data_IF_375205012057
#
_entry.id   IF_375205012057
#
_cell.length_a   1.000
_cell.length_b   1.000
_cell.length_c   1.000
_cell.angle_alpha   90.00
_cell.angle_beta   90.00
_cell.angle_gamma   90.00
#
_symmetry.space_group_name_H-M   'P 1'
#
loop_
_entity.id
_entity.type
_entity.pdbx_description
1 polymer ?
#
# COMPACT_ATOMS: atom_id res chain seq x y z
N UNK A 1 22.68 -9.21 -2.72
CA UNK A 1 21.93 -9.82 -2.73
C UNK A 1 20.42 -9.26 -2.59
N UNK A 2 19.19 -10.25 -3.36
CA UNK A 2 18.01 -9.24 -3.56
C UNK A 2 17.00 -10.10 -2.20
N UNK A 3 16.41 -9.56 -1.88
CA UNK A 3 15.05 -9.76 -1.05
C UNK A 3 13.32 -9.22 -1.34
N UNK A 4 12.67 -10.07 -1.15
CA UNK A 4 11.28 -9.17 -1.24
C UNK A 4 10.79 -8.61 -0.29
N UNK A 5 10.57 -7.56 0.06
CA UNK A 5 9.35 -7.07 0.83
C UNK A 5 7.75 -6.45 1.04
N UNK A 6 7.33 -6.40 -0.49
CA UNK A 6 6.08 -6.46 -0.54
C UNK A 6 5.27 -7.31 -0.79
N UNK A 7 5.36 -8.22 -0.25
CA UNK A 7 3.98 -9.66 0.04
C UNK A 7 2.99 -9.53 0.51
N UNK A 8 1.80 -10.04 0.00
CA UNK A 8 0.52 -10.38 0.42
C UNK A 8 0.12 -11.70 0.87
N UNK A 9 0.15 -12.25 1.83
CA UNK A 9 -0.53 -13.78 2.12
C UNK A 9 -1.79 -13.15 2.48
N UNK A 10 -2.70 -14.91 2.42
CA UNK A 10 -4.15 -14.52 2.47
C UNK A 10 -4.89 -14.15 3.45
N UNK A 11 -4.35 -13.03 4.23
CA UNK A 11 -5.28 -12.09 5.29
C UNK A 11 -5.84 -10.94 4.54
N UNK A 12 -5.31 -10.56 3.56
CA UNK A 12 -5.97 -8.64 2.84
C UNK A 12 -6.59 -10.25 1.09
N UNK A 13 -6.00 -9.25 0.78
CA UNK A 13 -6.24 -9.74 -0.80
C UNK A 13 -5.17 -10.18 -1.58
N UNK A 14 -4.44 -10.79 -1.04
CA UNK A 14 -3.19 -11.56 -1.15
C UNK A 14 -3.58 -13.55 -1.13
N UNK A 15 -2.73 -14.12 -1.16
CA UNK A 15 -3.25 -15.27 -1.56
C UNK A 15 -1.99 -16.72 -0.67
N UNK A 16 -2.37 -17.66 -0.12
CA UNK A 16 -1.07 -18.74 0.86
C UNK A 16 -1.26 -17.49 1.79
N UNK A 17 0.08 -18.85 2.54
CA UNK A 17 -0.10 -18.78 3.88
C UNK A 17 1.56 -17.92 4.12
N UNK A 18 1.59 -17.44 4.81
CA UNK A 18 3.12 -16.74 5.44
C UNK A 18 4.34 -18.11 5.15
N UNK A 19 4.43 -18.88 5.70
CA UNK A 19 5.15 -19.70 5.57
C UNK A 19 5.29 -20.58 3.69
N UNK A 20 4.19 -20.28 3.41
CA UNK A 20 4.45 -20.95 1.75
C UNK A 20 5.28 -19.41 1.17
N UNK A 21 4.93 -18.29 1.47
CA UNK A 21 6.00 -17.44 0.98
C UNK A 21 7.13 -17.17 1.61
N UNK A 22 7.59 -17.75 2.18
CA UNK A 22 8.57 -17.76 2.99
C UNK A 22 9.85 -19.10 2.04
N UNK A 23 9.03 -20.21 2.28
CA UNK A 23 9.33 -21.40 0.88
C UNK A 23 9.81 -20.87 -0.28
N UNK A 24 8.68 -19.97 -0.89
CA UNK A 24 8.82 -19.96 -1.86
C UNK A 24 9.82 -19.16 -2.58
N UNK A 25 10.14 -18.10 -1.91
CA UNK A 25 11.28 -17.12 -1.50
C UNK A 25 12.71 -17.45 -1.56
N UNK A 26 12.89 -18.41 -0.64
CA UNK A 26 14.08 -19.51 -0.22
C UNK A 26 14.70 -20.11 -1.39
N UNK A 27 13.18 -20.92 -1.90
CA UNK A 27 13.57 -21.88 -3.26
C UNK A 27 13.82 -21.19 -4.17
N UNK A 28 13.17 -19.90 -4.85
CA UNK A 28 13.72 -18.39 -5.87
C UNK A 28 14.81 -17.96 -5.26
N UNK A 29 16.02 -18.68 -4.63
CA UNK A 29 17.17 -18.34 -4.09
C UNK A 29 16.99 -16.50 -3.89
N UNK A 30 16.12 -16.09 -3.14
CA UNK A 30 16.21 -14.82 -2.31
C UNK A 30 16.89 -14.50 -0.76
N UNK A 31 17.47 -13.66 -1.10
CA UNK A 31 18.20 -14.00 -0.15
C UNK A 31 17.52 -13.56 1.47
N UNK A 32 16.66 -12.61 1.33
CA UNK A 32 15.26 -12.49 2.21
C UNK A 32 14.25 -12.33 1.97
N UNK A 33 12.73 -12.48 3.12
CA UNK A 33 11.84 -12.16 2.42
C UNK A 33 10.88 -11.18 3.60
N UNK A 34 10.14 -10.23 3.12
CA UNK A 34 9.21 -10.04 3.98
C UNK A 34 7.69 -10.02 4.03
N UNK A 35 7.18 -9.69 4.54
CA UNK A 35 5.29 -9.92 4.64
C UNK A 35 4.94 -8.35 4.85
N UNK A 36 3.78 -8.24 3.97
CA UNK A 36 3.21 -6.69 4.56
C UNK A 36 1.92 -6.44 4.01
N UNK A 37 1.08 -7.18 4.15
CA UNK A 37 -0.86 -7.31 3.74
C UNK A 37 -0.88 -6.21 4.29
N UNK A 38 -2.14 -5.84 3.75
CA UNK A 38 -2.63 -4.26 3.59
C UNK A 38 -3.36 -4.30 4.72
N UNK A 39 -2.96 -2.77 5.86
CA UNK A 39 -3.34 -2.50 7.10
C UNK A 39 -4.85 -2.48 7.12
N UNK A 40 -5.17 -2.76 8.21
CA UNK A 40 -7.08 -2.04 8.28
C UNK A 40 -7.03 -0.04 7.95
N UNK A 41 -8.47 -0.14 7.41
CA UNK A 41 -9.07 1.24 6.79
C UNK A 41 -9.67 1.66 7.79
N UNK A 42 -10.06 2.71 8.10
CA UNK A 42 -11.37 3.15 9.15
C UNK A 42 -12.57 3.37 8.32
N UNK A 43 -12.63 2.71 7.46
CA UNK A 43 -14.06 2.71 6.18
C UNK A 43 -13.98 1.49 5.56
N UNK A 44 -14.81 0.76 4.93
CA UNK A 44 -15.54 -0.38 4.37
C UNK A 44 -14.48 -0.83 2.84
N UNK A 45 -13.70 -1.77 3.10
CA UNK A 45 -12.64 -1.90 1.85
C UNK A 45 -12.58 -3.19 1.77
N UNK A 46 -12.95 -3.85 0.73
CA UNK A 46 -12.71 -5.47 0.69
C UNK A 46 -11.45 -6.07 0.87
N UNK A 47 -10.46 -5.00 0.42
CA UNK A 47 -9.08 -5.65 0.15
C UNK A 47 -8.03 -5.53 1.17
N UNK A 48 -8.44 -4.80 2.47
CA UNK A 48 -7.72 -4.72 3.66
C UNK A 48 -7.86 -5.90 4.75
N UNK A 49 -7.54 -5.55 5.56
CA UNK A 49 -7.53 -6.76 6.82
C UNK A 49 -8.80 -5.55 7.80
N UNK A 50 -9.36 -6.75 8.28
CA UNK A 50 -10.03 -6.16 9.68
C UNK A 50 -9.07 -5.73 10.80
N UNK A 51 -9.11 -5.09 11.78
CA UNK A 51 -8.57 -5.14 13.17
C UNK A 51 -8.05 -6.35 13.78
N UNK A 52 -9.17 -7.56 13.65
CA UNK A 52 -9.05 -8.77 14.24
C UNK A 52 -8.11 -9.68 13.18
N UNK A 53 -8.26 -9.23 12.25
CA UNK A 53 -7.27 -10.57 10.75
C UNK A 53 -6.50 -9.91 11.24
N UNK A 54 -5.65 -8.36 11.31
CA UNK A 54 -4.62 -7.80 11.48
C UNK A 54 -3.89 -8.21 12.77
N UNK A 55 -4.29 -8.54 13.60
CA UNK A 55 -3.88 -9.01 14.69
C UNK A 55 -3.57 -10.73 14.61
N UNK A 56 -4.41 -11.64 14.27
CA UNK A 56 -3.86 -12.75 13.46
C UNK A 56 -3.03 -12.76 12.58
N UNK A 57 -2.80 -12.33 11.88
CA UNK A 57 -1.51 -12.33 10.81
C UNK A 57 -0.58 -11.73 11.16
N UNK A 58 0.10 -10.74 11.65
CA UNK A 58 1.10 -10.54 12.86
C UNK A 58 1.27 -11.43 13.70
N UNK A 59 0.26 -12.11 14.62
CA UNK A 59 0.95 -13.06 15.30
C UNK A 59 1.15 -14.44 14.64
N UNK A 60 0.44 -14.81 13.65
CA UNK A 60 1.44 -16.02 12.43
C UNK A 60 2.41 -15.70 11.76
N UNK A 61 2.45 -14.43 11.30
CA UNK A 61 3.70 -14.00 10.87
C UNK A 61 5.26 -14.51 11.86
N UNK A 62 4.48 -13.97 12.96
CA UNK A 62 5.62 -13.42 14.22
C UNK A 62 5.87 -15.45 14.49
N UNK A 63 5.34 -15.94 14.16
CA UNK A 63 5.22 -17.30 14.64
C UNK A 63 6.11 -18.53 13.93
N UNK A 64 6.15 -17.83 12.39
CA UNK A 64 6.84 -18.20 10.98
C UNK A 64 8.22 -17.69 11.24
N UNK A 65 7.89 -16.39 11.46
CA UNK A 65 9.39 -16.01 11.65
C UNK A 65 10.37 -17.09 12.58
N UNK A 66 9.59 -16.77 13.75
CA UNK A 66 10.44 -17.61 14.68
C UNK A 66 10.87 -18.67 14.36
N UNK A 67 10.59 -19.62 13.40
CA UNK A 67 10.75 -21.23 12.98
C UNK A 67 11.61 -20.94 12.41
N UNK A 68 11.80 -19.47 11.52
CA UNK A 68 12.41 -19.67 10.39
C UNK A 68 14.04 -18.56 10.93
N UNK A 69 14.06 -18.36 12.26
CA UNK A 69 15.22 -17.88 12.53
C UNK A 69 16.48 -18.95 12.53
N UNK A 70 17.48 -18.33 12.07
CA UNK A 70 19.00 -18.96 12.14
C UNK A 70 18.88 -19.74 10.87
N UNK A 71 18.12 -19.55 9.89
CA UNK A 71 18.05 -20.25 8.74
C UNK A 71 17.84 -19.75 7.39
N UNK A 72 16.49 -18.97 7.41
CA UNK A 72 16.68 -17.90 6.58
C UNK A 72 15.87 -16.66 7.22
N UNK A 73 16.08 -15.35 6.66
CA UNK A 73 15.69 -14.02 6.87
C UNK A 73 14.41 -13.46 6.76
N UNK A 74 13.34 -14.11 7.79
CA UNK A 74 11.92 -12.99 7.47
C UNK A 74 11.62 -11.79 8.13
N UNK A 75 11.16 -11.11 7.45
CA UNK A 75 10.79 -9.72 8.35
C UNK A 75 9.01 -9.73 8.08
N UNK A 76 8.63 -9.38 9.31
CA UNK A 76 7.03 -8.93 9.59
C UNK A 76 6.89 -7.05 9.79
N UNK A 77 6.12 -7.16 8.43
CA UNK A 77 5.79 -5.83 8.22
C UNK A 77 4.54 -5.34 7.60
N UNK A 78 4.07 -4.49 7.24
CA UNK A 78 2.55 -4.14 6.81
C UNK A 78 2.66 -3.34 5.90
N UNK A 79 2.04 -3.44 4.94
CA UNK A 79 1.62 -2.19 4.32
C UNK A 79 0.61 -1.12 4.34
N UNK A 80 0.72 0.14 4.72
CA UNK A 80 0.26 1.26 5.27
C UNK A 80 -0.45 2.21 4.06
N UNK A 81 -1.58 2.38 4.30
CA UNK A 81 -2.20 3.36 3.09
C UNK A 81 -1.78 5.10 4.37
N UNK A 82 -1.63 5.74 3.30
CA UNK A 82 -1.29 7.17 3.91
C UNK A 82 -3.04 7.67 3.40
N UNK A 83 -3.28 8.08 4.27
CA UNK A 83 -4.63 8.86 4.18
C UNK A 83 -4.97 10.18 5.06
N UNK A 84 -4.85 11.06 3.58
CA UNK A 84 -5.30 12.46 3.59
C UNK A 84 -6.12 13.13 4.81
N UNK A 85 -5.95 13.99 5.42
CA UNK A 85 -6.63 14.41 6.79
C UNK A 85 -7.99 15.18 6.16
N UNK A 86 -7.97 15.88 4.58
CA UNK A 86 -9.38 15.80 3.86
C UNK A 86 -10.24 15.07 3.01
N UNK A 87 -9.10 13.82 3.45
CA UNK A 87 -10.33 12.48 2.86
C UNK A 87 -10.91 11.88 3.61
N UNK A 88 -9.84 11.42 4.63
CA UNK A 88 -10.36 10.70 5.52
C UNK A 88 -9.90 11.45 7.29
N UNK A 89 -10.70 12.27 7.77
CA UNK A 89 -10.50 12.55 9.10
C UNK A 89 -9.53 11.62 9.97
N UNK A 90 -8.26 12.24 10.81
CA UNK A 90 -7.88 11.11 12.16
C UNK A 90 -6.97 9.95 10.83
N UNK A 91 -6.89 10.48 9.54
CA UNK A 91 -7.01 8.98 8.99
C UNK A 91 -5.46 8.51 9.09
N UNK A 92 -4.33 8.98 8.99
CA UNK A 92 -3.01 9.18 8.87
C UNK A 92 -2.76 9.05 10.51
N UNK A 93 -3.31 9.34 11.57
CA UNK A 93 -3.27 9.09 13.09
C UNK A 93 -3.98 7.68 13.05
N UNK A 94 -4.44 7.51 12.47
CA UNK A 94 -5.44 5.55 12.70
C UNK A 94 -4.28 4.76 12.16
N UNK A 95 -3.87 4.65 11.08
CA UNK A 95 -2.62 4.38 10.39
C UNK A 95 -1.52 4.02 11.34
N UNK A 96 -0.96 5.08 11.71
CA UNK A 96 -0.13 5.21 12.61
C UNK A 96 -0.27 3.84 14.05
N UNK A 97 -1.73 4.00 14.48
CA UNK A 97 -2.22 3.48 16.16
C UNK A 97 -1.60 1.64 15.22
N UNK A 98 -1.64 1.69 14.42
CA UNK A 98 -1.63 -0.20 13.48
C UNK A 98 -0.14 -0.01 14.23
N UNK A 99 0.72 0.74 13.82
CA UNK A 99 2.28 0.18 13.89
C UNK A 99 2.88 0.60 15.84
N UNK A 100 2.06 1.23 16.32
CA UNK A 100 2.30 1.01 17.72
C UNK A 100 1.57 0.09 18.25
N UNK A 101 0.45 -0.34 17.66
CA UNK A 101 -0.24 -1.73 18.75
C UNK A 101 0.63 -3.18 18.36
N UNK A 102 1.34 -3.28 17.84
CA UNK A 102 2.14 -4.45 17.45
C UNK A 102 3.54 -4.58 17.35
N UNK A 103 4.09 -5.41 17.29
CA UNK A 103 6.15 -5.11 16.92
C UNK A 103 5.83 -5.51 15.45
N UNK A 104 6.54 -4.55 14.87
CA UNK A 104 6.40 -5.00 13.30
C UNK A 104 7.93 -4.65 13.03
N UNK A 105 8.77 -5.07 12.31
CA UNK A 105 10.34 -5.27 11.54
C UNK A 105 10.40 -3.75 10.84
N UNK A 106 8.98 -3.49 9.76
CA UNK A 106 9.00 -2.31 8.52
C UNK A 106 7.77 -2.10 8.38
N UNK A 107 7.64 -0.70 7.70
CA UNK A 107 6.46 -0.83 7.27
C UNK A 107 6.46 -0.72 6.01
N UNK A 108 5.54 -0.63 4.87
CA UNK A 108 5.78 -0.25 3.50
C UNK A 108 4.75 0.34 3.53
N UNK A 109 4.19 2.05 2.98
CA UNK A 109 3.69 2.39 3.23
C UNK A 109 3.60 3.49 1.61
N UNK A 110 2.27 3.49 1.71
CA UNK A 110 1.72 3.17 -0.04
C UNK A 110 0.34 4.67 -0.03
N UNK A 111 0.06 5.24 -1.30
CA UNK A 111 -0.76 5.88 -1.70
C UNK A 111 -1.70 5.05 -2.36
N UNK A 112 -2.96 4.69 -2.40
CA UNK A 112 -3.80 4.19 -2.85
C UNK A 112 -5.39 5.04 -3.28
N UNK A 113 -5.50 5.74 -1.68
CA UNK A 113 -6.35 6.96 -1.94
C UNK A 113 -6.45 8.13 -2.26
N UNK A 114 -6.83 8.43 -3.24
CA UNK A 114 -6.51 9.69 -3.97
C UNK A 114 -7.72 11.26 -3.95
N UNK A 115 -8.74 10.43 -3.56
CA UNK A 115 -10.18 11.06 -3.37
C UNK A 115 -11.20 10.62 -3.06
N UNK A 116 -12.31 11.07 -3.67
CA UNK A 116 -13.71 10.41 -3.37
C UNK A 116 -14.55 10.22 -4.90
N UNK A 117 -15.19 9.25 -4.55
CA UNK A 117 -16.18 8.61 -5.90
C UNK A 117 -17.01 9.63 -5.66
N UNK A 118 -18.43 9.47 -6.62
CA UNK A 118 -19.55 10.02 -6.70
C UNK A 118 -20.23 9.82 -5.66
N UNK A 119 -20.35 8.43 -4.78
CA UNK A 119 -21.41 8.19 -3.30
C UNK A 119 -20.25 9.25 -2.59
N UNK A 120 -19.09 9.72 -2.84
CA UNK A 120 -18.72 10.19 -1.65
C UNK A 120 -17.53 9.47 -0.75
N UNK A 121 -17.45 7.94 -1.31
CA UNK A 121 -16.11 7.44 -0.61
C UNK A 121 -15.29 7.52 -0.87
N UNK A 122 -13.81 7.28 0.14
CA UNK A 122 -12.80 7.17 -0.69
C UNK A 122 -12.78 6.25 -1.85
N UNK A 123 -12.06 6.95 -2.56
CA UNK A 123 -11.90 5.89 -3.57
C UNK A 123 -9.92 5.46 -4.05
N UNK A 124 -9.67 4.10 -4.28
CA UNK A 124 -8.64 4.21 -4.73
C UNK A 124 -8.25 4.11 -6.36
N UNK A 125 -6.91 4.21 -6.59
CA UNK A 125 -6.57 4.71 -7.52
C UNK A 125 -6.38 3.95 -8.79
N UNK A 126 -5.97 2.48 -8.07
CA UNK A 126 -5.65 1.51 -8.44
C UNK A 126 -6.81 0.62 -8.66
N UNK A 127 -8.43 0.53 -8.48
CA UNK A 127 -9.32 -0.33 -8.10
C UNK A 127 -9.64 -0.85 -9.01
N UNK A 128 -9.80 -0.20 -10.48
CA UNK A 128 -9.89 -0.60 -11.60
C UNK A 128 -9.98 0.04 -12.64
N UNK A 129 -9.84 -0.41 -14.12
CA UNK A 129 -9.71 0.66 -15.39
C UNK A 129 -10.73 1.20 -15.39
N UNK A 130 -12.12 0.87 -15.47
CA UNK A 130 -13.68 1.43 -15.51
C UNK A 130 -13.46 2.53 -14.77
N UNK A 131 -13.35 2.26 -12.91
CA UNK A 131 -13.54 2.66 -12.39
C UNK A 131 -12.12 4.33 -12.56
N UNK A 132 -11.11 3.86 -12.88
CA UNK A 132 -10.44 5.21 -12.79
C UNK A 132 -11.12 6.11 -14.02
N UNK A 133 -11.34 5.33 -15.05
CA UNK A 133 -12.04 6.29 -16.51
C UNK A 133 -13.32 7.33 -16.02
N UNK A 134 -14.08 6.54 -15.00
CA UNK A 134 -14.70 7.48 -14.57
C UNK A 134 -14.81 8.31 -13.74
N UNK A 135 -13.44 8.08 -12.71
CA UNK A 135 -13.25 9.25 -11.57
C UNK A 135 -12.62 10.36 -12.57
N UNK A 136 -11.95 9.88 -13.75
CA UNK A 136 -11.50 10.98 -14.22
C UNK A 136 -12.37 11.77 -15.24
N UNK A 137 -13.11 11.11 -15.37
CA UNK A 137 -14.32 12.04 -16.26
C UNK A 137 -15.33 13.29 -15.29
N UNK A 138 -15.83 12.06 -14.28
CA UNK A 138 -17.60 12.45 -13.52
C UNK A 138 -16.24 14.08 -12.10
N UNK A 139 -15.56 13.47 -11.29
CA UNK A 139 -14.47 14.47 -10.47
C UNK A 139 -13.69 15.37 -10.95
N UNK A 140 -12.67 14.78 -11.71
CA UNK A 140 -11.74 15.30 -12.79
C UNK A 140 -12.51 16.47 -13.65
N UNK A 141 -13.97 16.25 -14.57
CA UNK A 141 -14.37 17.07 -15.47
C UNK A 141 -13.22 16.39 -16.54
N UNK A 142 -12.95 15.35 -16.47
CA UNK A 142 -12.11 14.57 -17.88
C UNK A 142 -10.76 15.39 -17.56
N UNK A 143 -9.73 16.21 -16.91
CA UNK A 143 -8.76 16.53 -16.54
C UNK A 143 -7.71 15.80 -15.79
N UNK A 144 -7.56 15.04 -16.46
CA UNK A 144 -6.26 13.64 -16.31
C UNK A 144 -5.22 14.39 -15.37
N UNK A 145 -4.63 15.52 -15.77
CA UNK A 145 -3.71 16.31 -15.14
C UNK A 145 -3.62 16.41 -13.58
N UNK A 146 -4.32 17.23 -13.88
CA UNK A 146 -5.19 17.87 -12.05
C UNK A 146 -5.63 16.29 -11.40
N UNK A 147 -5.61 15.09 -11.55
CA UNK A 147 -5.59 13.77 -10.82
C UNK A 147 -4.43 13.69 -10.02
N UNK A 148 -3.42 13.48 -11.64
CA UNK A 148 -1.94 13.09 -11.35
C UNK A 148 -1.21 14.07 -10.83
N UNK A 149 -1.22 15.31 -10.60
CA UNK A 149 -0.87 16.40 -9.78
C UNK A 149 -1.15 16.30 -8.46
N UNK A 150 -2.88 15.72 -8.18
CA UNK A 150 -2.90 15.66 -7.06
C UNK A 150 -2.52 14.34 -6.25
N UNK A 151 -2.47 13.19 -6.59
CA UNK A 151 -1.65 11.72 -6.92
C UNK A 151 0.06 12.12 -5.86
N UNK A 152 0.92 13.05 -7.32
CA UNK A 152 2.01 13.24 -6.61
C UNK A 152 2.11 14.57 -5.37
N UNK A 153 1.41 15.25 -5.01
CA UNK A 153 1.09 16.10 -4.29
C UNK A 153 0.68 15.25 -2.73
N UNK A 154 -0.08 14.53 -2.67
CA UNK A 154 -0.10 13.74 -1.79
C UNK A 154 0.87 12.60 -1.23
N UNK A 155 1.57 12.16 -2.02
CA UNK A 155 2.77 11.45 -2.44
C UNK A 155 4.01 12.14 -1.72
N UNK A 156 3.98 13.51 -1.76
CA UNK A 156 4.74 14.38 -0.82
C UNK A 156 4.62 14.34 0.75
N UNK A 157 3.19 14.58 0.83
CA UNK A 157 2.72 14.48 2.26
C UNK A 157 3.01 12.90 2.77
N UNK A 158 2.26 12.23 1.94
CA UNK A 158 2.86 10.33 2.41
C UNK A 158 4.14 10.09 2.54
N UNK A 159 5.26 10.91 2.48
CA UNK A 159 6.67 11.08 2.44
C UNK A 159 7.20 11.88 3.86
N UNK A 160 6.56 12.75 4.02
CA UNK A 160 6.60 13.38 5.19
C UNK A 160 5.97 12.69 6.59
N UNK A 161 4.81 12.15 6.30
CA UNK A 161 4.48 11.80 7.74
C UNK A 161 4.97 10.10 7.54
N UNK A 162 5.38 9.52 6.80
CA UNK A 162 6.23 8.22 6.93
C UNK A 162 7.67 8.69 7.55
N UNK A 163 8.31 9.91 7.75
CA UNK A 163 9.07 9.98 8.31
C UNK A 163 8.99 10.23 9.88
N UNK A 164 7.77 10.47 10.59
CA UNK A 164 7.36 10.36 11.83
C UNK A 164 6.90 8.62 12.14
N UNK A 165 6.97 7.94 11.10
CA UNK A 165 7.17 6.39 11.83
C UNK A 165 8.17 6.06 12.76
N UNK A 166 8.73 5.58 13.67
CA UNK A 166 9.75 5.13 14.10
C UNK A 166 9.80 3.42 14.04
N UNK A 167 9.69 3.15 12.74
CA UNK A 167 10.10 2.11 12.23
C UNK A 167 10.60 1.94 10.83
N UNK A 168 11.39 0.92 10.80
CA UNK A 168 12.30 1.13 8.96
C UNK A 168 10.96 1.17 7.99
N UNK A 169 10.67 2.01 7.10
CA UNK A 169 10.00 2.59 5.97
C UNK A 169 10.09 2.34 4.48
N UNK A 170 9.35 1.46 3.59
CA UNK A 170 9.61 1.91 2.48
C UNK A 170 8.55 1.84 1.71
N UNK A 171 8.77 3.32 0.65
CA UNK A 171 7.45 3.74 -0.13
C UNK A 171 7.00 2.79 -1.30
N UNK A 172 5.47 2.21 -0.94
CA UNK A 172 5.58 1.42 -2.07
C UNK A 172 5.22 2.40 -3.26
N UNK A 173 4.91 1.20 -4.35
CA UNK A 173 4.32 2.19 -5.73
C UNK A 173 4.53 3.51 -6.18
N UNK A 174 5.54 4.10 -6.31
CA UNK A 174 5.87 5.97 -6.60
C UNK A 174 4.86 6.20 -7.31
N UNK A 175 4.61 5.38 -8.19
CA UNK A 175 3.51 5.48 -9.49
C UNK A 175 2.80 5.20 -10.04
N UNK A 176 1.65 4.55 -8.96
CA UNK A 176 0.30 3.94 -8.76
C UNK A 176 -0.56 4.54 -9.83
N UNK A 177 -0.60 6.21 -10.05
CA UNK A 177 -1.51 6.48 -10.81
C UNK A 177 -1.07 6.28 -12.42
N UNK A 178 -0.53 6.13 -12.48
CA UNK A 178 -0.26 5.45 -13.92
C UNK A 178 -0.56 3.80 -14.73
N UNK A 179 -1.14 3.33 -13.66
CA UNK A 179 -1.41 1.87 -13.63
C UNK A 179 -2.12 1.10 -15.23
N UNK A 180 -3.35 2.48 -15.17
CA UNK A 180 -4.02 2.55 -16.16
C UNK A 180 -3.67 3.15 -17.32
N UNK A 181 -2.37 3.73 -17.57
CA UNK A 181 -2.40 4.79 -18.79
C UNK A 181 -1.14 3.96 -19.29
N UNK A 182 -1.81 2.96 -20.18
CA UNK A 182 -0.93 1.56 -21.04
C UNK A 182 -1.25 2.20 -21.89
N UNK A 183 -0.03 2.52 -22.72
CA UNK A 183 -0.23 3.03 -24.02
C UNK A 183 -0.16 4.49 -24.18
N UNK A 184 0.35 5.52 -23.49
CA UNK A 184 0.13 6.65 -22.83
C UNK A 184 -1.79 7.21 -23.64
N UNK A 185 -2.56 5.99 -22.77
CA UNK A 185 -4.10 6.20 -22.95
C UNK A 185 -4.75 7.85 -22.55
N UNK A 186 -3.92 8.43 -21.28
CA UNK A 186 -4.41 8.86 -20.41
C UNK A 186 -3.46 10.57 -20.96
N UNK A 187 -2.39 10.38 -20.69
CA UNK A 187 -0.80 11.32 -20.80
C UNK A 187 0.18 11.06 -21.37
N UNK A 188 0.74 11.64 -21.90
CA UNK A 188 2.22 11.37 -22.02
C UNK A 188 2.90 11.41 -21.13
N UNK A 189 3.98 10.62 -20.98
CA UNK A 189 4.80 10.89 -20.03
C UNK A 189 6.14 11.64 -20.37
N UNK A 190 6.58 12.19 -21.65
CA UNK A 190 7.33 12.89 -22.31
C UNK A 190 6.60 14.32 -22.04
N UNK A 191 5.24 14.63 -21.61
CA UNK A 191 4.73 16.03 -21.59
C UNK A 191 5.58 17.13 -20.14
N UNK A 192 6.21 18.45 -20.73
CA UNK A 192 6.65 18.87 -19.84
C UNK A 192 5.96 19.00 -18.33
N UNK A 193 4.53 19.39 -18.05
CA UNK A 193 3.88 19.08 -17.11
C UNK A 193 4.39 17.97 -16.65
N UNK A 194 4.25 16.51 -17.13
CA UNK A 194 4.64 15.63 -16.18
C UNK A 194 5.92 15.81 -16.01
N UNK A 195 7.25 16.19 -16.42
CA UNK A 195 8.41 16.03 -16.16
C UNK A 195 8.97 17.02 -14.67
N UNK A 196 7.67 17.73 -14.65
CA UNK A 196 8.88 19.22 -13.62
C UNK A 196 7.87 18.57 -12.38
#
# INVERSE_FOLDING_TARGET
MRGSYHNHPGYCDGSGTVEEFVAAAQAAGLAAVGVSSHAPVPFTCSWTMTLERFREYVADARVVQERWRGSYPVWVGVELDYLDAELVPDGAAFQRAHVLSVQLDYAVVSLHFVGRDSEGQPWAVDESAESFAQQVDVVYGGNVRRLVEDYYRLMEHLAAWAQGLRIPVVVGHLDKVKQWNVGERYFREAESWYQE
#
